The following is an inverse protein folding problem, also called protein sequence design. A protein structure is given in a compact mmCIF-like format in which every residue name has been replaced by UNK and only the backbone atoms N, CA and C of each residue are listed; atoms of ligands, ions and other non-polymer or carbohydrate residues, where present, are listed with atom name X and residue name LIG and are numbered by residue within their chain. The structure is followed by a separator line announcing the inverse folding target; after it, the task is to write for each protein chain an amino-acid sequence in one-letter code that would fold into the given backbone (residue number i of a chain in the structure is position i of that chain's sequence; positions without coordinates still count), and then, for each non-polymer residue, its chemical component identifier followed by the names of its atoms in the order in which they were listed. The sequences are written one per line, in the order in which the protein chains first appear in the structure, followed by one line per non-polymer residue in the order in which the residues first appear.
data_IF_896552081894
#
_entry.id   IF_896552081894
#
_cell.length_a   1.000
_cell.length_b   1.000
_cell.length_c   1.000
_cell.angle_alpha   90.00
_cell.angle_beta   90.00
_cell.angle_gamma   90.00
#
_symmetry.space_group_name_H-M   'P 1'
#
loop_
_entity.id
_entity.type
_entity.pdbx_description
1 polymer ?
#
# COMPACT_ATOMS: atom_id res chain seq x y z
N UNK A 1 -9.03 -8.91 6.29
CA UNK A 1 -9.51 -7.99 7.68
C UNK A 1 -9.13 -8.90 9.01
N UNK A 2 -7.97 -7.83 9.64
CA UNK A 2 -8.03 -8.13 11.24
C UNK A 2 -9.07 -8.37 11.97
N UNK A 3 -9.62 -9.27 11.93
CA UNK A 3 -11.27 -8.91 13.31
C UNK A 3 -10.85 -10.01 14.00
N UNK A 4 -10.60 -9.70 15.78
CA UNK A 4 -9.66 -10.56 16.62
C UNK A 4 -10.86 -11.23 16.93
N UNK A 5 -12.18 -11.02 16.59
CA UNK A 5 -13.39 -11.58 17.47
C UNK A 5 -14.94 -12.41 16.17
N UNK A 6 -14.00 -11.89 14.78
CA UNK A 6 -14.95 -11.98 13.63
C UNK A 6 -14.46 -12.43 12.55
N UNK A 7 -12.94 -11.79 12.25
CA UNK A 7 -12.23 -11.49 10.72
C UNK A 7 -12.00 -13.12 10.53
N UNK A 8 -11.35 -12.90 9.58
CA UNK A 8 -10.79 -14.34 8.89
C UNK A 8 -9.80 -14.72 9.61
N UNK A 9 -8.71 -14.05 10.16
CA UNK A 9 -7.52 -14.44 11.10
C UNK A 9 -8.38 -15.18 12.28
N UNK A 10 -9.34 -14.53 13.12
CA UNK A 10 -10.27 -15.76 13.88
C UNK A 10 -10.68 -16.95 13.82
N UNK A 11 -10.99 -17.32 12.39
CA UNK A 11 -11.68 -18.26 11.83
C UNK A 11 -10.62 -19.44 11.56
N UNK A 12 -9.08 -18.74 10.62
CA UNK A 12 -8.46 -19.37 10.29
C UNK A 12 -7.52 -20.19 11.69
N UNK A 13 -7.49 -19.05 12.98
CA UNK A 13 -7.02 -19.12 14.29
C UNK A 13 -8.29 -20.84 15.15
N UNK A 14 -9.33 -20.83 14.69
CA UNK A 14 -9.91 -21.80 15.36
C UNK A 14 -9.74 -23.36 14.57
N UNK A 15 -9.43 -22.99 13.40
CA UNK A 15 -9.08 -23.99 12.49
C UNK A 15 -7.18 -24.65 12.67
N UNK A 16 -6.68 -23.81 13.02
CA UNK A 16 -5.18 -23.84 13.66
C UNK A 16 -4.48 -23.07 14.20
N UNK A 17 -4.54 -23.68 15.78
CA UNK A 17 -4.16 -22.41 15.90
C UNK A 17 -2.27 -21.96 16.13
N UNK A 18 -1.69 -23.11 15.28
CA UNK A 18 -0.30 -22.84 14.93
C UNK A 18 -0.36 -22.11 13.89
N UNK A 19 -1.27 -21.22 13.14
CA UNK A 19 -0.92 -20.52 12.28
C UNK A 19 -0.94 -18.82 12.78
N UNK A 20 0.32 -18.80 11.85
CA UNK A 20 1.22 -17.30 11.84
C UNK A 20 0.09 -16.15 11.35
N UNK A 21 -0.46 -15.25 11.94
CA UNK A 21 -0.94 -13.88 11.02
C UNK A 21 0.30 -13.52 10.81
N UNK A 22 0.26 -12.85 9.31
CA UNK A 22 1.15 -11.69 8.56
C UNK A 22 0.48 -10.78 8.22
N UNK A 23 0.48 -9.52 8.68
CA UNK A 23 -0.48 -8.45 7.85
C UNK A 23 0.28 -8.38 6.50
N UNK A 24 -0.26 -8.00 5.25
CA UNK A 24 -0.20 -7.59 4.44
C UNK A 24 0.53 -6.45 4.18
N UNK A 25 1.43 -6.39 3.37
CA UNK A 25 2.48 -5.40 3.46
C UNK A 25 1.73 -4.35 2.56
N UNK A 26 1.38 -4.65 0.93
CA UNK A 26 0.41 -3.52 0.54
C UNK A 26 -0.17 -3.30 0.75
N UNK A 27 -1.16 -3.69 1.45
CA UNK A 27 -2.15 -3.45 2.60
C UNK A 27 -2.02 -2.18 3.52
N UNK A 28 -0.98 -3.06 4.33
CA UNK A 28 -0.72 -1.92 5.70
C UNK A 28 -0.11 -0.45 5.10
N UNK A 29 1.18 -0.59 4.23
CA UNK A 29 1.49 0.73 3.46
C UNK A 29 0.53 1.35 2.90
N UNK A 30 -1.16 1.18 2.66
CA UNK A 30 -1.73 1.77 2.43
C UNK A 30 -2.53 2.84 3.44
N UNK A 31 -2.28 1.87 4.54
CA UNK A 31 -3.39 2.46 5.82
C UNK A 31 -2.06 3.57 6.82
N UNK A 32 -1.07 3.15 6.00
CA UNK A 32 0.04 4.66 6.81
C UNK A 32 0.06 5.60 6.00
N UNK A 33 -0.15 5.48 4.58
CA UNK A 33 -0.21 6.28 3.90
C UNK A 33 -1.77 7.67 4.03
N UNK A 34 -2.60 6.42 4.46
CA UNK A 34 -4.40 7.29 4.86
C UNK A 34 -3.94 7.88 6.05
N UNK A 35 -3.47 7.15 7.06
CA UNK A 35 -3.18 7.98 8.19
C UNK A 35 -2.58 9.11 8.44
N UNK A 36 -1.25 9.36 7.48
CA UNK A 36 -0.28 10.65 7.49
C UNK A 36 -1.19 11.68 6.31
N UNK A 37 -2.03 10.93 5.62
CA UNK A 37 -2.87 12.09 4.85
C UNK A 37 -4.15 12.99 6.04
N UNK A 38 -3.90 12.49 6.92
CA UNK A 38 -5.00 13.14 8.01
C UNK A 38 -4.28 13.48 9.02
N UNK A 39 -2.90 13.35 9.36
CA UNK A 39 -2.03 13.56 10.79
C UNK A 39 -1.88 15.20 10.68
N UNK A 40 -2.04 15.94 9.78
CA UNK A 40 -2.08 17.59 9.74
C UNK A 40 -3.15 18.22 9.03
N UNK A 41 -3.65 19.41 9.84
CA UNK A 41 -4.58 20.14 8.96
C UNK A 41 -4.30 20.75 7.05
N UNK A 42 -3.15 20.67 6.93
CA UNK A 42 -3.01 21.01 5.60
C UNK A 42 -2.63 19.79 4.72
N UNK A 43 -2.53 18.72 5.22
CA UNK A 43 -2.79 17.14 4.31
C UNK A 43 -3.87 17.05 4.34
N UNK A 44 -4.96 17.67 5.07
CA UNK A 44 -6.38 16.81 4.82
C UNK A 44 -6.94 17.86 3.58
N UNK A 45 -6.76 19.51 4.08
CA UNK A 45 -7.04 20.14 2.98
C UNK A 45 -6.79 19.87 1.44
N UNK A 46 -5.47 19.69 1.49
CA UNK A 46 -4.61 19.46 0.34
C UNK A 46 -5.59 18.60 -0.96
N UNK A 47 -5.72 17.24 0.06
CA UNK A 47 -6.42 15.97 -0.52
C UNK A 47 -7.85 16.62 -0.85
N UNK A 48 -8.90 17.47 -0.03
CA UNK A 48 -10.12 17.94 -0.24
C UNK A 48 -9.98 18.65 -1.38
N UNK A 49 -8.63 19.52 -1.77
CA UNK A 49 -8.75 20.47 -2.95
C UNK A 49 -8.81 19.59 -4.23
N UNK A 50 -7.30 18.70 -3.86
CA UNK A 50 -7.16 17.72 -5.12
C UNK A 50 -9.04 16.74 -5.69
N UNK A 51 -9.49 16.22 -4.70
CA UNK A 51 -11.08 15.94 -4.72
C UNK A 51 -11.96 16.99 -5.33
N UNK A 52 -11.87 18.53 -5.05
CA UNK A 52 -11.98 19.22 -5.63
C UNK A 52 -12.48 19.59 -7.14
N UNK A 53 -11.15 19.87 -7.38
CA UNK A 53 -10.65 19.67 -8.83
C UNK A 53 -11.34 18.49 -9.78
N UNK A 54 -11.22 17.44 -9.25
CA UNK A 54 -11.88 16.42 -10.36
C UNK A 54 -13.23 16.75 -10.15
N UNK A 55 -13.88 16.65 -8.79
CA UNK A 55 -15.31 16.89 -8.76
C UNK A 55 -15.95 18.44 -9.19
N UNK A 56 -15.12 19.25 -9.78
CA UNK A 56 -15.89 20.84 -10.73
C UNK A 56 -15.65 20.01 -11.86
N UNK A 57 -14.54 19.48 -12.39
CA UNK A 57 -14.29 18.41 -14.15
C UNK A 57 -15.35 17.70 -14.59
N UNK A 58 -15.32 16.69 -13.58
CA UNK A 58 -16.24 16.15 -13.72
C UNK A 58 -18.16 16.13 -13.65
N UNK A 59 -18.19 17.38 -13.39
CA UNK A 59 -19.40 17.92 -13.09
C UNK A 59 -20.22 18.00 -14.09
N UNK A 60 -19.76 18.33 -15.71
CA UNK A 60 -20.32 18.64 -16.98
C UNK A 60 -19.74 18.61 -17.48
N UNK A 61 -19.76 18.23 -18.87
CA UNK A 61 -19.13 17.86 -20.23
C UNK A 61 -18.68 19.07 -20.74
N UNK A 62 -18.81 19.87 -20.95
CA UNK A 62 -18.37 21.24 -21.29
C UNK A 62 -17.27 21.65 -20.47
N UNK A 63 -17.01 21.49 -19.04
CA UNK A 63 -16.06 21.72 -17.72
C UNK A 63 -14.78 20.59 -18.40
N UNK A 64 -15.00 19.33 -18.78
CA UNK A 64 -14.26 18.00 -19.08
C UNK A 64 -13.74 18.54 -20.58
N UNK A 65 -14.46 19.00 -21.34
CA UNK A 65 -13.80 19.16 -22.99
C UNK A 65 -12.93 20.50 -22.47
N UNK A 66 -12.92 21.56 -21.85
CA UNK A 66 -12.28 22.18 -21.79
C UNK A 66 -11.04 21.50 -20.57
N UNK A 67 -10.75 21.06 -19.66
CA UNK A 67 -9.86 20.57 -19.15
C UNK A 67 -9.09 19.71 -20.24
N UNK A 68 -9.48 19.03 -21.01
CA UNK A 68 -8.77 18.01 -22.31
C UNK A 68 -7.97 18.91 -23.35
N UNK A 69 -8.58 20.29 -23.14
CA UNK A 69 -7.84 20.95 -23.92
C UNK A 69 -6.58 21.34 -23.32
N UNK A 70 -6.22 21.21 -22.12
CA UNK A 70 -5.10 22.30 -21.59
C UNK A 70 -4.18 20.52 -21.18
N UNK A 71 -4.94 19.61 -20.54
CA UNK A 71 -3.93 18.92 -20.20
C UNK A 71 -3.52 17.44 -20.78
N UNK A 72 -2.68 16.78 -20.92
CA UNK A 72 -1.68 15.49 -21.34
C UNK A 72 -2.92 14.04 -20.20
N UNK A 73 -2.48 14.62 -18.81
CA UNK A 73 -3.40 13.39 -17.88
C UNK A 73 -4.09 14.07 -17.58
N UNK A 74 -5.43 13.83 -17.58
CA UNK A 74 -6.53 14.30 -16.96
C UNK A 74 -6.68 14.17 -15.74
N UNK A 75 -7.31 14.99 -14.38
CA UNK A 75 -7.60 14.54 -12.89
C UNK A 75 -8.43 13.65 -12.97
N UNK A 76 -8.27 13.02 -11.46
CA UNK A 76 -8.64 11.71 -11.26
C UNK A 76 -8.93 12.33 -9.68
N UNK A 77 -10.18 11.17 -9.48
CA UNK A 77 -10.25 11.34 -8.01
C UNK A 77 -9.32 10.40 -7.43
N UNK A 78 -9.78 10.49 -5.85
CA UNK A 78 -9.32 10.01 -5.16
C UNK A 78 -9.91 9.14 -4.34
N UNK A 79 -9.51 7.57 -3.82
CA UNK A 79 -10.07 7.19 -2.74
C UNK A 79 -9.62 6.61 -1.83
N UNK A 80 -10.25 6.44 -0.58
CA UNK A 80 -9.15 5.95 0.92
C UNK A 80 -8.94 4.14 0.00
N UNK A 81 -9.91 3.97 -0.28
CA UNK A 81 -9.04 2.21 -0.57
C UNK A 81 -8.16 1.92 -1.45
N UNK A 82 -7.87 2.84 -2.67
CA UNK A 82 -6.73 2.16 -3.62
C UNK A 82 -6.15 3.62 -3.34
N UNK A 83 -4.70 2.81 -2.44
CA UNK A 83 -3.05 3.81 -2.48
C UNK A 83 -3.15 4.56 -4.04
N UNK A 84 -3.18 3.63 -5.53
CA UNK A 84 -3.19 4.32 -6.62
C UNK A 84 -3.52 5.45 -7.08
N UNK A 85 -4.40 5.08 -6.75
CA UNK A 85 -5.57 6.85 -7.12
C UNK A 85 -5.08 7.68 -6.66
N UNK A 86 -4.88 8.06 -5.26
CA UNK A 86 -3.90 9.12 -4.77
C UNK A 86 -2.91 9.56 -5.25
N UNK A 87 -1.83 8.64 -5.52
CA UNK A 87 -0.50 8.92 -6.79
C UNK A 87 -0.93 9.71 -7.57
N UNK A 88 -2.20 8.76 -8.78
CA UNK A 88 -2.17 9.68 -9.53
C UNK A 88 -3.10 10.23 -9.78
N UNK A 89 -3.67 10.80 -8.77
CA UNK A 89 -4.32 12.23 -8.86
C UNK A 89 -3.57 13.61 -8.08
N UNK A 90 -2.70 13.03 -7.38
CA UNK A 90 -1.69 14.10 -7.15
C UNK A 90 -0.82 14.15 -8.22
N UNK A 91 -0.06 13.41 -9.14
CA UNK A 91 0.81 13.13 -10.44
C UNK A 91 -0.07 14.43 -11.38
N UNK A 92 -1.15 13.93 -11.60
CA UNK A 92 -1.90 14.63 -12.53
C UNK A 92 -2.06 15.92 -12.33
N UNK A 93 -1.95 16.74 -10.82
CA UNK A 93 -1.93 18.04 -10.53
C UNK A 93 -0.56 18.55 -10.46
N UNK A 94 0.70 18.16 -10.05
CA UNK A 94 1.95 17.81 -9.94
C UNK A 94 2.79 18.56 -11.07
N UNK A 95 2.50 17.44 -12.35
CA UNK A 95 3.00 18.10 -13.24
C UNK A 95 2.66 18.85 -14.75
N UNK A 96 0.93 19.26 -14.45
CA UNK A 96 0.51 20.06 -14.87
C UNK A 96 -0.32 21.29 -14.47
N UNK A 97 0.21 21.76 -13.11
CA UNK A 97 -0.17 22.89 -12.57
C UNK A 97 -0.71 23.89 -13.32
N UNK A 98 0.17 24.16 -14.38
CA UNK A 98 -0.23 25.42 -14.99
C UNK A 98 -1.41 25.66 -16.10
N UNK A 99 -1.71 24.25 -16.24
CA UNK A 99 -2.17 23.83 -17.64
C UNK A 99 -3.54 23.73 -16.97
N UNK A 100 -3.74 23.16 -15.44
CA UNK A 100 -4.82 23.08 -14.63
C UNK A 100 -5.32 24.54 -14.45
N UNK A 101 -4.21 25.15 -14.08
CA UNK A 101 -4.79 26.68 -14.05
C UNK A 101 -5.51 27.09 -15.00
N UNK A 102 -5.26 26.95 -16.20
CA UNK A 102 -5.41 28.17 -17.43
C UNK A 102 -6.66 27.42 -17.60
N UNK A 103 -7.19 26.01 -17.77
CA UNK A 103 -8.10 25.24 -17.73
C UNK A 103 -9.40 26.02 -16.93
N UNK A 104 -9.19 26.03 -16.12
CA UNK A 104 -9.77 26.75 -14.96
C UNK A 104 -10.27 28.69 -14.88
N UNK A 105 -8.82 29.16 -15.14
CA UNK A 105 -9.42 30.54 -15.81
C UNK A 105 -9.92 30.38 -17.45
N UNK A 106 -9.96 29.65 -17.91
CA UNK A 106 -11.18 29.26 -18.89
C UNK A 106 -12.64 28.82 -18.61
N UNK A 107 -12.28 28.00 -18.00
CA UNK A 107 -14.05 27.56 -17.50
C UNK A 107 -14.50 29.24 -16.77
N UNK A 108 -13.68 29.67 -16.08
CA UNK A 108 -14.52 31.27 -15.27
C UNK A 108 -14.93 31.77 -16.08
N UNK A 109 -14.62 31.80 -17.62
CA UNK A 109 -15.20 33.10 -18.55
C UNK A 109 -16.07 32.03 -19.40
N UNK A 110 -15.92 30.84 -19.90
CA UNK A 110 -16.85 30.08 -20.77
C UNK A 110 -18.32 29.89 -20.23
N UNK A 111 -18.21 29.26 -19.01
CA UNK A 111 -19.36 28.79 -17.69
C UNK A 111 -20.10 29.62 -17.61
N UNK A 112 -21.77 29.35 -18.18
CA UNK A 112 -22.78 29.92 -17.31
C UNK A 112 -23.19 30.59 -16.18
N UNK A 113 -22.71 29.19 -15.46
CA UNK A 113 -23.18 29.25 -13.84
C UNK A 113 -22.55 29.98 -12.80
N UNK A 114 -22.98 30.87 -12.68
CA UNK A 114 -22.19 32.02 -11.36
C UNK A 114 -21.72 31.29 -10.32
N UNK A 115 -21.97 30.30 -9.80
CA UNK A 115 -21.81 29.16 -8.92
C UNK A 115 -20.38 28.46 -9.27
N UNK A 116 -20.26 27.87 -10.22
CA UNK A 116 -19.01 27.55 -11.29
C UNK A 116 -18.51 28.28 -11.18
N UNK A 117 -18.15 29.88 -11.81
CA UNK A 117 -17.37 30.79 -12.38
C UNK A 117 -16.76 30.95 -10.87
N UNK A 118 -17.37 30.86 -9.76
CA UNK A 118 -16.93 31.77 -8.70
C UNK A 118 -15.57 30.12 -7.66
N UNK A 119 -16.22 29.18 -7.94
CA UNK A 119 -15.72 28.22 -8.05
C UNK A 119 -14.58 27.78 -8.61
N UNK A 120 -14.50 27.82 -10.06
CA UNK A 120 -13.30 27.88 -10.59
C UNK A 120 -12.33 28.74 -10.40
N UNK A 121 -12.63 30.15 -9.74
CA UNK A 121 -11.81 31.11 -9.56
C UNK A 121 -11.42 30.65 -8.25
N UNK A 122 -11.76 30.15 -7.31
CA UNK A 122 -11.37 29.70 -6.16
C UNK A 122 -10.10 28.82 -6.05
N UNK A 123 -10.34 27.84 -6.95
CA UNK A 123 -9.96 26.59 -7.49
C UNK A 123 -8.63 26.97 -8.46
N UNK A 124 -8.75 28.04 -9.07
CA UNK A 124 -7.23 28.59 -9.41
C UNK A 124 -6.36 29.46 -9.11
N UNK A 125 -6.99 30.25 -8.15
CA UNK A 125 -6.29 30.79 -6.72
C UNK A 125 -5.46 29.90 -5.96
N UNK A 126 -6.35 28.62 -5.69
CA UNK A 126 -5.77 27.69 -4.68
C UNK A 126 -4.08 27.29 -5.68
N UNK A 127 -4.18 25.96 -6.32
CA UNK A 127 -3.81 25.77 -7.64
C UNK A 127 -2.29 26.61 -7.83
N UNK A 128 -2.44 28.06 -7.84
CA UNK A 128 -1.41 29.48 -7.98
C UNK A 128 -0.62 29.56 -6.88
N UNK A 129 -1.44 28.91 -5.87
CA UNK A 129 -0.75 29.32 -4.71
C UNK A 129 0.59 28.28 -4.17
N UNK A 130 1.83 29.10 -3.84
CA UNK A 130 2.59 28.64 -3.32
C UNK A 130 2.96 27.67 -2.03
N UNK A 131 1.70 28.09 -1.21
CA UNK A 131 1.39 26.46 -0.53
C UNK A 131 1.28 25.42 -0.73
N UNK A 132 -0.12 25.50 -1.91
CA UNK A 132 -0.18 24.08 -2.28
C UNK A 132 0.47 23.43 -3.04
N UNK A 133 1.44 24.29 -3.26
CA UNK A 133 2.58 23.76 -4.90
C UNK A 133 3.88 22.89 -4.06
N UNK A 134 3.77 23.79 -2.87
CA UNK A 134 4.39 22.72 -1.61
C UNK A 134 3.85 21.42 -1.16
N UNK A 135 3.06 21.42 -0.55
CA UNK A 135 2.33 20.30 -0.33
C UNK A 135 2.10 19.51 -1.81
N UNK A 136 1.65 19.65 -2.78
CA UNK A 136 1.81 18.62 -3.97
C UNK A 136 2.98 18.43 -4.68
N UNK A 137 3.86 18.92 -4.10
CA UNK A 137 5.34 18.55 -4.78
C UNK A 137 5.63 17.24 -2.84
N UNK A 138 5.65 17.32 -1.76
CA UNK A 138 5.61 16.66 -1.27
C UNK A 138 4.90 15.51 -0.99
N UNK A 139 3.55 15.78 -1.08
CA UNK A 139 2.88 14.55 -1.25
C UNK A 139 3.47 13.44 -2.74
N UNK A 140 3.69 14.15 -3.70
CA UNK A 140 4.16 13.54 -4.82
C UNK A 140 5.26 12.37 -4.66
N UNK A 141 6.39 13.19 -4.03
CA UNK A 141 7.39 12.68 -3.42
C UNK A 141 7.14 11.45 -2.37
N UNK A 142 6.55 11.92 -1.70
CA UNK A 142 6.12 10.58 -0.80
C UNK A 142 5.06 9.23 -1.04
N UNK A 143 4.78 9.92 -2.12
CA UNK A 143 3.34 8.55 -2.44
C UNK A 143 4.41 8.08 -3.44
N UNK A 144 5.79 8.61 -4.16
CA UNK A 144 6.19 7.92 -5.56
C UNK A 144 7.20 6.94 -4.67
N UNK A 145 7.82 7.14 -3.53
CA UNK A 145 8.36 6.74 -3.02
C UNK A 145 8.08 4.71 -1.96
N UNK A 146 7.08 5.46 -1.97
CA UNK A 146 5.92 4.66 -1.12
C UNK A 146 4.98 3.29 -2.58
N UNK A 147 5.03 4.07 -3.52
CA UNK A 147 4.39 3.52 -4.39
C UNK A 147 5.47 1.85 -4.98
N UNK A 148 6.34 2.57 -5.37
CA UNK A 148 7.53 1.70 -6.14
C UNK A 148 7.57 0.46 -4.84
N UNK A 149 7.68 0.41 -3.71
CA UNK A 149 7.36 -0.46 -2.85
C UNK A 149 6.12 -0.89 -2.82
N UNK A 150 5.14 -0.39 -2.96
CA UNK A 150 3.65 -1.08 -2.71
C UNK A 150 3.78 -2.35 -3.97
N UNK A 151 3.77 -1.53 -5.21
CA UNK A 151 4.01 -2.62 -6.48
C UNK A 151 4.74 -3.92 -6.55
N UNK A 152 5.80 -3.36 -5.47
CA UNK A 152 6.77 -5.03 -5.69
C UNK A 152 6.19 -5.67 -4.40
N UNK A 153 5.72 -5.19 -3.77
CA UNK A 153 5.16 -6.11 -2.44
C UNK A 153 4.05 -6.62 -3.05
N UNK A 154 3.39 -6.64 -4.40
CA UNK A 154 2.33 -7.45 -4.60
C UNK A 154 2.68 -8.40 -5.87
N UNK A 155 3.94 -8.43 -6.26
CA UNK A 155 4.80 -9.89 -6.22
C UNK A 155 4.06 -11.00 -6.00
N UNK A 156 3.26 -12.13 -6.52
CA UNK A 156 3.19 -13.84 -6.45
C UNK A 156 4.42 -14.23 -5.64
N UNK A 157 5.70 -13.86 -6.40
CA UNK A 157 6.84 -14.68 -5.66
C UNK A 157 7.93 -13.65 -4.97
N UNK A 158 6.63 -12.79 -3.72
CA UNK A 158 7.23 -11.68 -2.67
C UNK A 158 7.56 -12.83 -1.56
N UNK A 159 9.23 -12.88 -1.38
CA UNK A 159 9.35 -13.27 0.36
C UNK A 159 9.62 -12.54 1.57
N UNK A 160 9.52 -13.07 2.24
CA UNK A 160 9.43 -12.24 3.83
C UNK A 160 10.89 -11.09 3.78
N UNK A 161 11.98 -12.11 4.14
CA UNK A 161 13.10 -11.44 4.09
C UNK A 161 13.05 -9.76 3.24
N UNK A 162 12.84 -10.25 1.67
CA UNK A 162 12.90 -9.05 0.58
C UNK A 162 12.12 -8.27 1.34
N UNK A 163 10.74 -8.58 1.58
CA UNK A 163 9.89 -7.45 1.86
C UNK A 163 10.37 -6.86 2.69
N UNK A 164 10.44 -7.38 4.34
CA UNK A 164 11.01 -7.06 5.29
C UNK A 164 12.74 -5.77 4.78
N UNK A 165 13.50 -6.09 3.93
CA UNK A 165 14.53 -5.13 3.84
C UNK A 165 13.85 -3.91 2.76
N UNK A 166 13.08 -4.36 1.64
CA UNK A 166 12.18 -3.26 1.06
C UNK A 166 11.65 -1.95 1.72
N UNK A 167 10.91 -2.25 2.83
CA UNK A 167 10.53 -1.68 4.25
C UNK A 167 11.47 -1.13 4.91
N UNK A 168 12.28 -1.54 5.44
CA UNK A 168 13.40 -1.16 5.94
C UNK A 168 14.33 -0.02 4.89
N UNK A 169 13.99 -0.27 3.61
CA UNK A 169 14.94 0.49 3.01
C UNK A 169 14.03 1.81 2.52
N UNK A 170 12.66 1.55 2.55
CA UNK A 170 11.86 2.71 2.14
C UNK A 170 11.48 3.68 3.49
N UNK A 171 12.01 3.46 4.19
CA UNK A 171 11.99 4.11 6.04
C UNK A 171 13.26 4.82 5.93
N UNK A 172 14.07 4.35 5.28
CA UNK A 172 15.57 4.94 5.30
C UNK A 172 15.52 6.07 4.21
N UNK A 173 15.08 5.99 3.32
CA UNK A 173 14.35 6.63 1.86
C UNK A 173 13.63 7.84 2.43
N UNK A 174 12.62 7.88 3.69
CA UNK A 174 12.15 8.52 4.08
C UNK A 174 12.72 9.61 4.88
N UNK A 175 13.73 9.11 5.90
CA UNK A 175 14.38 9.59 6.54
C UNK A 175 14.75 10.69 6.31
N UNK A 176 15.58 9.92 5.18
CA UNK A 176 17.03 11.10 4.22
C UNK A 176 15.68 12.46 3.98
N UNK A 177 14.88 12.00 3.37
CA UNK A 177 14.07 13.24 2.66
C UNK A 177 13.59 13.77 3.77
N UNK A 178 13.45 13.07 5.52
CA UNK A 178 13.05 14.45 6.13
C UNK A 178 14.11 15.36 6.38
N UNK A 179 15.65 15.63 5.90
CA UNK A 179 16.22 16.39 6.23
C UNK A 179 16.37 16.81 4.74
N UNK A 180 16.49 16.73 4.17
CA UNK A 180 16.27 17.78 2.89
C UNK A 180 14.88 18.03 2.60
N UNK A 181 14.25 17.09 2.02
CA UNK A 181 12.91 17.50 1.49
C UNK A 181 12.02 18.46 1.37
N UNK A 182 12.20 19.05 2.03
CA UNK A 182 11.26 20.35 2.19
C UNK A 182 11.92 21.29 1.50
N UNK A 183 13.44 21.62 1.49
CA UNK A 183 14.20 22.58 0.61
C UNK A 183 14.12 22.39 -0.47
N UNK A 184 13.92 21.08 -1.06
CA UNK A 184 13.81 20.59 -2.02
C UNK A 184 12.39 20.51 -3.17
N UNK A 185 11.62 20.86 -2.31
CA UNK A 185 9.93 21.07 -1.91
C UNK A 185 9.89 22.26 -2.49
N UNK A 186 10.77 23.58 -1.67
CA UNK A 186 10.70 24.41 -2.18
C UNK A 186 11.12 25.03 -3.11
N UNK A 187 12.04 24.80 -3.51
CA UNK A 187 12.65 25.14 -4.74
C UNK A 187 12.09 24.32 -6.15
N UNK A 188 11.53 23.46 -6.34
CA UNK A 188 10.49 22.83 -6.80
C UNK A 188 9.24 23.82 -7.43
N UNK A 189 8.68 23.95 -5.85
CA UNK A 189 7.36 24.74 -5.91
C UNK A 189 7.84 26.04 -6.39
N UNK A 190 8.98 26.67 -6.07
CA UNK A 190 9.47 27.92 -6.62
C UNK A 190 8.90 28.05 -8.34
N UNK A 191 10.06 27.31 -9.00
CA UNK A 191 10.05 27.05 -10.12
C UNK A 191 8.87 27.00 -11.44
N UNK A 192 7.73 26.09 -10.44
CA UNK A 192 6.26 25.90 -10.86
C UNK A 192 5.37 27.25 -10.51
N UNK A 193 5.81 28.15 -10.27
CA UNK A 193 5.15 29.70 -9.58
C UNK A 193 5.81 30.81 -10.49
N UNK A 194 6.84 29.96 -10.88
CA UNK A 194 7.73 30.82 -12.14
C UNK A 194 7.06 30.87 -13.35
N UNK A 195 6.63 29.60 -13.74
CA UNK A 195 6.15 29.16 -15.26
C UNK A 195 4.33 29.56 -14.97
N UNK A 196 4.39 29.74 -13.90
CA UNK A 196 2.60 30.06 -13.83
C UNK A 196 2.51 32.01 -13.72
N UNK A 197 3.42 32.53 -13.50
CA UNK A 197 3.85 34.04 -13.41
C UNK A 197 3.15 34.41 -12.02
N UNK A 198 2.93 33.83 -10.99
CA UNK A 198 2.88 34.10 -9.40
C UNK A 198 3.83 34.54 -8.54
N UNK A 199 3.38 34.70 -7.91
CA UNK A 199 4.24 35.74 -6.89
C UNK A 199 4.20 33.67 -5.69
N UNK A 200 6.03 33.71 -5.63
CA UNK A 200 5.79 33.00 -4.78
C UNK A 200 6.25 32.84 -3.40
N UNK A 201 5.11 34.13 -2.48
CA UNK A 201 4.92 33.78 -0.97
C UNK A 201 4.13 33.51 -0.65
N UNK A 202 4.13 32.89 0.74
CA UNK A 202 2.92 32.39 1.73
C UNK A 202 2.66 34.03 2.31
N UNK A 203 1.47 33.71 2.31
CA UNK A 203 0.61 34.91 3.00
C UNK A 203 0.65 35.22 4.48
N UNK A 204 1.08 36.05 5.07
CA UNK A 204 1.25 35.91 6.67
C UNK A 204 0.22 36.28 7.33
N UNK A 205 -0.49 34.80 8.00
CA UNK A 205 -1.32 34.96 9.04
C UNK A 205 -1.43 35.96 10.18
N UNK A 206 -2.16 37.15 9.90
CA UNK A 206 -2.07 38.42 11.40
C UNK A 206 -2.61 37.86 12.52
N UNK A 207 -1.63 37.03 13.31
CA UNK A 207 -2.11 36.75 14.51
C UNK A 207 -2.62 37.94 15.65
N UNK A 208 -3.75 37.52 16.04
CA UNK A 208 -4.43 38.43 16.88
C UNK A 208 -3.72 38.02 18.32
N UNK A 209 -3.36 38.42 19.19
CA UNK A 209 -3.07 38.28 20.54
C UNK A 209 -4.01 39.35 21.46
N UNK A 210 -4.51 38.63 22.43
CA UNK A 210 -5.40 39.30 23.40
C UNK A 210 -4.28 39.98 24.52
N UNK A 211 -3.93 40.97 24.74
CA UNK A 211 -3.10 41.19 25.89
C UNK A 211 -3.57 40.42 27.30
N UNK A 212 -3.35 39.48 27.49
CA UNK A 212 -3.34 38.74 29.33
C UNK A 212 -2.37 39.39 30.14
N UNK A 213 -2.57 39.77 31.50
CA UNK A 213 -2.35 40.58 32.19
C UNK A 213 -0.84 40.06 32.99
N UNK A 214 -0.71 38.70 32.44
CA UNK A 214 0.76 37.83 32.88
C UNK A 214 1.48 36.77 32.35
N UNK A 215 2.62 37.32 32.23
CA UNK A 215 3.71 36.45 31.22
C UNK A 215 3.28 35.01 30.94
N UNK A 216 3.26 34.60 32.65
CA UNK A 216 3.34 32.82 32.73
C UNK A 216 1.75 32.18 31.76
N UNK A 217 0.99 33.08 31.85
CA UNK A 217 -0.47 32.11 30.84
C UNK A 217 -0.66 32.35 29.51
N UNK A 218 0.70 33.15 28.80
CA UNK A 218 0.97 33.59 27.45
C UNK A 218 1.03 31.69 27.00
N UNK A 219 0.30 31.52 25.92
CA UNK A 219 0.45 30.31 25.42
C UNK A 219 1.89 30.01 24.48
N UNK A 220 2.74 28.89 24.00
CA UNK A 220 3.69 28.80 23.08
C UNK A 220 3.64 30.00 22.02
N UNK A 221 4.64 30.91 21.97
CA UNK A 221 4.73 31.84 20.70
C UNK A 221 4.49 30.88 19.82
N UNK A 222 3.75 31.33 18.92
CA UNK A 222 3.55 31.09 17.48
C UNK A 222 4.21 31.08 16.53
N UNK A 223 4.57 30.14 16.00
CA UNK A 223 6.19 30.11 14.78
C UNK A 223 5.63 31.48 13.92
N UNK A 224 6.30 32.47 13.73
CA UNK A 224 6.39 33.43 13.39
C UNK A 224 6.54 33.49 11.88
N UNK A 225 7.48 32.62 11.35
CA UNK A 225 7.80 32.27 9.89
C UNK A 225 6.89 31.61 9.38
N UNK A 226 6.24 32.06 8.13
CA UNK A 226 5.12 30.88 7.86
C UNK A 226 5.67 29.64 7.02
N UNK A 227 7.20 29.88 6.42
CA UNK A 227 7.57 28.84 5.89
C UNK A 227 8.13 27.54 6.75
N UNK A 228 8.81 27.93 7.91
CA UNK A 228 8.85 27.01 9.16
C UNK A 228 7.87 26.91 9.61
N UNK A 229 6.65 27.56 9.63
CA UNK A 229 5.20 26.43 10.18
C UNK A 229 4.59 25.39 9.12
N UNK A 230 4.93 25.90 8.09
CA UNK A 230 4.65 24.53 7.14
C UNK A 230 5.67 23.47 6.81
N UNK A 231 6.88 23.72 6.93
CA UNK A 231 7.91 22.81 7.75
C UNK A 231 7.04 22.45 8.97
N UNK A 232 7.44 22.89 10.10
CA UNK A 232 6.68 21.80 10.98
C UNK A 232 5.62 21.03 11.40
N UNK A 233 4.62 22.06 10.96
CA UNK A 233 3.02 21.44 10.82
C UNK A 233 2.73 20.49 10.19
N UNK A 234 3.14 20.66 8.76
CA UNK A 234 2.80 19.71 7.85
C UNK A 234 3.92 19.03 7.41
N UNK A 235 4.85 19.14 7.03
CA UNK A 235 6.13 18.60 6.53
C UNK A 235 6.47 17.58 7.43
N UNK A 236 7.22 17.60 8.19
CA UNK A 236 7.54 16.97 9.29
C UNK A 236 6.49 16.53 10.18
N UNK A 237 5.72 16.57 10.27
CA UNK A 237 4.50 15.93 10.63
C UNK A 237 3.76 14.90 10.05
N UNK A 238 3.96 14.77 8.71
CA UNK A 238 3.44 14.02 7.15
C UNK A 238 4.40 13.34 7.57
N UNK A 239 5.67 12.94 7.22
CA UNK A 239 7.06 12.63 6.72
C UNK A 239 7.00 11.58 8.53
N UNK A 240 6.95 12.40 9.10
CA UNK A 240 7.14 11.64 11.04
C UNK A 240 6.51 10.20 10.88
N UNK A 241 5.02 11.01 10.63
CA UNK A 241 3.72 10.13 10.86
C UNK A 241 3.89 8.90 9.77
N UNK A 242 4.26 8.84 9.00
CA UNK A 242 4.42 8.10 7.83
C UNK A 242 5.49 7.04 8.23
N UNK A 243 6.42 7.69 8.68
CA UNK A 243 7.76 6.65 9.59
C UNK A 243 7.71 5.73 10.72
N UNK A 244 6.74 6.64 11.28
CA UNK A 244 6.04 6.04 12.89
C UNK A 244 5.14 4.94 12.68
N UNK A 245 4.04 5.06 11.51
CA UNK A 245 3.04 3.97 11.08
C UNK A 245 3.55 2.93 10.40
N UNK A 246 5.19 3.31 9.60
CA UNK A 246 5.92 2.31 8.97
C UNK A 246 6.37 1.47 10.29
N UNK A 247 7.08 1.94 11.64
CA UNK A 247 7.78 1.11 12.44
C UNK A 247 6.34 0.42 12.91
N UNK A 248 5.47 0.98 13.65
CA UNK A 248 4.71 0.28 14.15
C UNK A 248 3.76 -1.09 13.41
N UNK A 249 3.51 -0.75 12.58
CA UNK A 249 2.63 -1.65 11.56
C UNK A 249 3.96 -3.12 11.11
N UNK A 250 4.77 -2.28 10.71
CA UNK A 250 5.64 -3.86 10.43
C UNK A 250 6.74 -4.13 11.36
N UNK A 251 6.30 -3.86 13.17
CA UNK A 251 6.76 -4.44 14.04
C UNK A 251 6.17 -6.19 14.09
N UNK A 252 4.85 -6.73 13.33
CA UNK A 252 4.89 -7.81 13.45
C UNK A 252 5.48 -8.58 12.34
N UNK A 253 5.86 -7.86 11.16
CA UNK A 253 5.98 -8.55 10.04
C UNK A 253 7.89 -9.22 10.66
N UNK A 254 8.80 -7.70 11.37
CA UNK A 254 9.93 -7.79 11.89
C UNK A 254 10.39 -9.27 12.94
N UNK A 255 8.87 -8.94 13.85
CA UNK A 255 8.73 -10.48 14.81
C UNK A 255 8.73 -11.72 14.07
N UNK A 256 7.97 -11.62 12.58
CA UNK A 256 7.86 -13.22 12.26
C UNK A 256 9.45 -13.37 11.49
N UNK A 257 9.72 -12.46 11.33
CA UNK A 257 11.47 -12.65 10.15
C UNK A 257 12.23 -13.09 11.06
N UNK A 258 12.31 -12.58 12.68
CA UNK A 258 13.00 -13.43 13.52
C UNK A 258 12.92 -14.22 13.85
N UNK A 259 11.50 -15.00 13.97
CA UNK A 259 10.97 -16.26 14.67
C UNK A 259 11.48 -17.41 13.60
N UNK A 260 11.63 -16.90 12.54
CA UNK A 260 11.65 -18.05 11.25
C UNK A 260 12.97 -17.83 10.47
N UNK A 261 13.92 -16.66 11.36
CA UNK A 261 15.26 -16.42 11.00
C UNK A 261 16.42 -17.24 10.54
N UNK A 262 16.09 -18.68 11.29
CA UNK A 262 17.08 -19.35 11.25
C UNK A 262 16.82 -20.27 9.69
N UNK A 263 16.03 -20.49 9.25
CA UNK A 263 15.25 -20.43 7.64
C UNK A 263 15.35 -20.01 6.40
N UNK A 264 15.04 -18.46 6.72
CA UNK A 264 15.60 -17.39 6.04
C UNK A 264 16.53 -16.83 5.41
N UNK A 265 17.77 -17.01 6.69
CA UNK A 265 18.97 -16.65 6.68
C UNK A 265 19.94 -17.94 6.63
N UNK A 266 19.25 -19.11 5.85
CA UNK A 266 20.23 -19.92 6.08
C UNK A 266 21.73 -20.09 6.05
N UNK A 267 22.19 -18.92 5.36
CA UNK A 267 23.84 -18.50 5.41
C UNK A 267 24.53 -18.82 6.50
N UNK A 268 23.65 -17.20 7.12
CA UNK A 268 23.74 -17.20 8.71
C UNK A 268 24.04 -18.10 9.51
N UNK A 269 22.86 -19.27 9.39
CA UNK A 269 22.52 -20.03 10.64
C UNK A 269 23.82 -21.40 10.45
N UNK A 270 24.20 -21.50 9.34
CA UNK A 270 25.35 -22.60 8.97
C UNK A 270 26.37 -21.41 9.77
N UNK A 271 26.97 -20.54 9.80
CA UNK A 271 27.90 -20.12 10.44
C UNK A 271 27.95 -19.46 12.07
N UNK A 272 26.76 -19.79 12.20
CA UNK A 272 26.31 -19.83 13.81
C UNK A 272 26.83 -20.78 14.78
N UNK A 273 27.49 -20.15 15.85
CA UNK A 273 27.49 -21.05 17.09
C UNK A 273 26.50 -22.42 17.44
N UNK A 274 27.04 -23.09 17.86
CA UNK A 274 25.94 -23.89 18.28
C UNK A 274 25.08 -24.14 19.17
N UNK A 275 25.26 -23.65 20.17
CA UNK A 275 24.54 -22.77 20.95
C UNK A 275 23.71 -22.08 20.94
N UNK A 276 23.79 -20.69 20.03
CA UNK A 276 23.15 -20.09 19.20
C UNK A 276 22.02 -20.79 18.34
N UNK A 277 22.27 -21.49 17.36
CA UNK A 277 21.41 -22.19 16.25
C UNK A 277 20.69 -23.06 17.00
N UNK A 278 21.03 -23.58 17.89
CA UNK A 278 20.27 -24.50 18.94
C UNK A 278 19.06 -23.59 19.27
N UNK A 279 19.44 -22.37 20.61
CA UNK A 279 18.32 -21.93 20.94
C UNK A 279 17.25 -20.78 19.52
N UNK A 280 17.75 -20.37 18.44
CA UNK A 280 16.75 -20.14 17.84
C UNK A 280 15.91 -21.29 16.95
N UNK A 281 16.74 -22.31 16.78
CA UNK A 281 15.52 -23.61 16.76
C UNK A 281 14.75 -23.68 17.54
N UNK A 282 15.12 -23.98 18.76
CA UNK A 282 14.06 -23.97 19.69
C UNK A 282 12.46 -22.97 20.23
N UNK A 283 13.26 -22.11 19.48
CA UNK A 283 12.10 -20.45 19.21
C UNK A 283 11.19 -21.16 18.60
N UNK A 284 11.84 -21.41 17.40
CA UNK A 284 10.94 -22.13 16.37
C UNK A 284 9.97 -23.40 16.48
N UNK A 285 10.39 -23.87 17.40
CA UNK A 285 9.65 -24.94 17.62
C UNK A 285 8.44 -24.65 18.81
N UNK A 286 8.84 -23.77 19.74
CA UNK A 286 7.97 -23.36 20.35
C UNK A 286 6.85 -22.46 19.72
N UNK A 287 7.18 -21.61 18.09
CA UNK A 287 6.43 -21.25 17.79
C UNK A 287 5.26 -21.99 16.82
N UNK A 288 5.57 -23.49 16.84
CA UNK A 288 4.80 -24.42 15.86
C UNK A 288 4.66 -25.45 16.85
N UNK A 289 4.79 -24.81 17.63
CA UNK A 289 4.08 -26.02 19.39
C UNK A 289 2.65 -25.38 19.69
N UNK A 290 1.81 -26.09 19.46
CA UNK A 290 0.35 -25.72 20.17
C UNK A 290 -0.36 -27.05 21.15
N UNK A 291 -0.25 -27.31 22.19
CA UNK A 291 -1.19 -28.13 23.36
C UNK A 291 -0.02 -29.57 23.33
N UNK A 292 1.11 -29.36 23.19
CA UNK A 292 2.02 -30.55 22.87
C UNK A 292 1.89 -30.79 21.68
N UNK A 293 1.67 -30.76 21.53
CA UNK A 293 1.86 -31.38 19.51
C UNK A 293 2.94 -30.09 18.82
N UNK A 294 3.99 -30.62 18.16
CA UNK A 294 4.81 -29.92 17.54
C UNK A 294 5.05 -30.49 16.22
N UNK A 295 5.08 -29.58 15.52
CA UNK A 295 5.65 -29.76 13.72
C UNK A 295 7.01 -30.11 13.44
N UNK A 296 8.02 -29.29 14.38
CA UNK A 296 9.39 -29.77 14.08
C UNK A 296 10.40 -30.12 15.31
N UNK A 297 11.32 -30.63 15.69
CA UNK A 297 12.25 -30.73 16.73
C UNK A 297 13.67 -29.79 16.53
N UNK A 298 13.48 -28.77 17.59
CA UNK A 298 14.19 -27.51 17.22
C UNK A 298 15.96 -28.07 17.47
N UNK A 299 16.16 -28.99 18.23
CA UNK A 299 17.58 -29.91 18.43
C UNK A 299 17.74 -30.68 17.34
N UNK A 300 16.71 -31.45 16.56
CA UNK A 300 17.42 -32.16 15.16
C UNK A 300 17.32 -31.41 14.15
N UNK A 301 16.58 -30.52 13.92
CA UNK A 301 16.76 -29.18 13.51
C UNK A 301 18.38 -28.88 13.36
N UNK A 302 18.22 -28.28 14.98
CA UNK A 302 19.78 -27.68 14.67
C UNK A 302 20.79 -28.45 14.21
N UNK A 303 21.07 -30.09 13.95
CA UNK A 303 21.56 -30.70 13.84
C UNK A 303 21.64 -31.31 12.39
N UNK A 304 20.66 -31.29 11.94
CA UNK A 304 20.17 -31.13 10.15
C UNK A 304 20.75 -29.97 9.76
N UNK A 305 20.51 -28.98 9.87
CA UNK A 305 20.90 -27.15 9.63
C UNK A 305 22.83 -27.26 9.26
N UNK A 306 23.28 -28.16 10.56
CA UNK A 306 24.81 -28.11 10.52
C UNK A 306 25.24 -29.47 9.63
N UNK A 307 24.56 -30.65 8.87
CA UNK A 307 24.58 -31.30 8.47
C UNK A 307 24.39 -31.26 7.16
N UNK A 308 23.97 -30.46 6.62
CA UNK A 308 23.77 -29.88 5.27
C UNK A 308 24.76 -29.96 4.65
N UNK A 309 24.94 -30.58 3.25
CA UNK A 309 26.04 -30.72 2.38
C UNK A 309 26.51 -28.85 1.84
N UNK A 310 27.53 -29.06 0.80
CA UNK A 310 28.34 -27.52 0.80
C UNK A 310 26.89 -26.98 -0.22
N UNK A 311 26.11 -26.25 -0.30
CA UNK A 311 25.02 -25.52 -1.38
C UNK A 311 25.85 -25.00 -2.11
N UNK A 312 25.09 -25.24 -3.54
CA UNK A 312 25.71 -24.49 -4.77
C UNK A 312 26.02 -23.11 -4.59
N UNK A 313 25.59 -22.06 -3.90
CA UNK A 313 25.53 -20.97 -3.67
C UNK A 313 25.90 -20.37 -1.92
N UNK A 314 26.32 -19.39 -2.06
CA UNK A 314 26.51 -18.73 -0.33
C UNK A 314 25.34 -18.25 0.03
N UNK A 315 24.40 -17.38 -0.65
CA UNK A 315 23.08 -16.89 -0.49
C UNK A 315 22.01 -17.38 -1.23
N UNK A 316 21.55 -18.45 -1.56
CA UNK A 316 20.00 -19.00 -1.44
C UNK A 316 18.83 -18.73 -1.24
N UNK A 317 17.78 -18.02 -1.29
CA UNK A 317 16.68 -17.40 -0.66
C UNK A 317 15.90 -19.11 -0.21
N UNK A 318 14.99 -19.32 0.85
CA UNK A 318 14.70 -20.39 1.48
C UNK A 318 13.85 -20.99 0.21
N UNK A 319 13.44 -20.67 -0.63
CA UNK A 319 12.70 -21.20 -1.79
C UNK A 319 13.62 -22.20 -2.71
N UNK A 320 15.14 -21.09 -2.84
CA UNK A 320 15.64 -22.41 -3.92
C UNK A 320 16.53 -23.38 -2.75
N UNK A 321 16.42 -23.08 -1.75
CA UNK A 321 16.84 -23.82 -0.64
C UNK A 321 15.88 -25.29 -0.45
N UNK A 322 14.69 -24.93 -0.27
CA UNK A 322 13.68 -26.10 -0.67
C UNK A 322 13.32 -26.53 -2.13
N UNK A 323 13.97 -26.10 -2.82
CA UNK A 323 13.67 -26.48 -4.49
C UNK A 323 14.64 -27.17 -4.92
N UNK A 324 16.17 -27.28 -3.78
CA UNK A 324 16.96 -28.06 -4.01
C UNK A 324 17.45 -29.29 -3.18
N UNK A 325 16.34 -29.38 -1.89
CA UNK A 325 16.30 -30.47 -1.41
C UNK A 325 15.52 -31.19 -2.00
N UNK A 326 14.34 -30.88 -2.88
CA UNK A 326 13.08 -31.46 -3.59
C UNK A 326 14.35 -32.03 -4.62
N UNK A 327 15.22 -31.72 -5.56
CA UNK A 327 15.62 -31.44 -6.60
C UNK A 327 16.65 -32.95 -6.21
N UNK A 328 17.51 -33.27 -5.52
CA UNK A 328 18.46 -33.86 -4.54
C UNK A 328 17.32 -35.03 -3.72
N UNK A 329 16.26 -35.32 -3.77
CA UNK A 329 15.73 -35.72 -2.72
C UNK A 329 15.91 -36.32 -1.39
N UNK A 330 16.11 -35.34 -1.13
CA UNK A 330 17.25 -35.00 0.10
C UNK A 330 16.19 -34.46 1.11
N UNK A 331 14.42 -35.13 1.02
CA UNK A 331 13.32 -34.67 1.91
C UNK A 331 13.60 -35.96 3.37
N UNK A 332 13.64 -36.74 3.23
CA UNK A 332 13.73 -38.12 4.27
C UNK A 332 14.92 -38.11 5.20
N UNK A 333 16.18 -37.45 4.53
CA UNK A 333 17.50 -36.59 4.91
C UNK A 333 17.19 -35.86 6.01
N UNK A 334 17.00 -34.70 5.52
CA UNK A 334 16.46 -33.31 6.28
C UNK A 334 14.94 -33.24 6.73
N UNK A 335 14.09 -34.01 7.50
CA UNK A 335 12.99 -33.56 7.75
C UNK A 335 12.34 -32.77 8.35
N UNK A 336 13.14 -32.58 9.35
CA UNK A 336 12.75 -30.89 9.89
C UNK A 336 13.39 -29.93 9.28
N UNK A 337 14.09 -29.99 8.71
CA UNK A 337 14.04 -28.86 8.01
C UNK A 337 13.35 -28.16 6.84
N UNK A 338 12.80 -29.50 5.91
CA UNK A 338 11.87 -29.82 4.91
C UNK A 338 10.41 -28.94 5.61
N UNK A 339 9.93 -29.16 6.31
CA UNK A 339 8.57 -29.10 7.16
C UNK A 339 9.16 -27.55 7.57
N UNK A 340 10.03 -26.81 8.11
CA UNK A 340 10.33 -25.73 8.30
C UNK A 340 10.67 -24.33 7.26
N UNK A 341 11.24 -25.17 6.29
CA UNK A 341 10.98 -24.23 4.96
C UNK A 341 9.87 -24.00 4.21
N UNK A 342 9.28 -25.17 4.17
CA UNK A 342 7.63 -25.61 3.32
C UNK A 342 6.83 -24.63 3.96
N UNK A 343 6.96 -24.46 5.78
CA UNK A 343 6.27 -23.60 6.26
C UNK A 343 6.51 -21.99 6.10
N UNK A 344 7.84 -21.85 5.84
CA UNK A 344 8.95 -20.47 5.93
C UNK A 344 7.62 -20.05 4.41
N UNK A 345 8.29 -20.62 3.72
CA UNK A 345 8.12 -19.84 2.08
C UNK A 345 6.43 -19.62 2.01
N UNK A 346 5.96 -20.68 2.41
CA UNK A 346 3.96 -20.14 2.44
C UNK A 346 3.53 -19.31 3.21
N UNK A 347 4.49 -18.56 3.96
CA UNK A 347 3.95 -17.71 4.90
C UNK A 347 3.19 -16.30 3.89
N UNK A 348 2.22 -16.09 4.01
CA UNK A 348 1.75 -14.97 3.18
C UNK A 348 1.83 -13.54 3.23
N UNK A 349 2.94 -13.13 2.90
CA UNK A 349 3.76 -12.15 2.95
C UNK A 349 2.69 -11.02 1.93
N UNK A 350 1.97 -11.59 0.77
CA UNK A 350 1.00 -10.40 0.19
C UNK A 350 0.01 -11.18 -0.10
N UNK A 351 -1.20 -10.56 0.24
CA UNK A 351 -2.59 -11.33 -0.35
C UNK A 351 -2.80 -10.54 -1.49
N UNK A 352 -2.48 -9.75 -2.22
CA UNK A 352 -2.66 -9.29 -3.47
C UNK A 352 -3.75 -9.88 -4.50
N UNK A 353 -3.55 -10.97 -4.70
CA UNK A 353 -4.35 -12.45 -5.66
C UNK A 353 -5.47 -12.55 -4.68
N UNK A 354 -5.49 -12.48 -3.02
CA UNK A 354 -7.12 -12.89 -2.63
C UNK A 354 -8.24 -11.46 -3.09
N UNK A 355 -7.20 -10.26 -2.55
CA UNK A 355 -8.43 -8.84 -2.09
C UNK A 355 -8.30 -9.18 -4.01
N UNK A 356 -7.65 -9.03 -5.08
CA UNK A 356 -8.22 -9.17 -6.19
C UNK A 356 -9.46 -9.56 -6.46
N UNK A 357 -9.40 -10.98 -5.75
CA UNK A 357 -10.62 -11.67 -6.68
C UNK A 357 -11.52 -11.03 -5.79
N UNK A 358 -11.56 -10.74 -3.77
CA UNK A 358 -12.48 -10.39 -3.18
C UNK A 358 -13.05 -9.07 -3.84
N UNK A 359 -12.52 -7.95 -4.53
CA UNK A 359 -12.74 -7.09 -5.50
C UNK A 359 -13.82 -7.26 -6.25
N UNK A 360 -13.59 -8.56 -6.96
CA UNK A 360 -14.78 -8.94 -8.05
C UNK A 360 -15.98 -9.59 -7.71
N UNK A 361 -15.69 -10.13 -6.45
CA UNK A 361 -17.38 -10.40 -5.35
C UNK A 361 -18.06 -9.10 -5.91
N UNK A 362 -17.64 -8.05 -5.39
CA UNK A 362 -18.40 -7.24 -4.91
C UNK A 362 -19.47 -6.27 -6.83
N UNK A 363 -18.36 -6.70 -7.83
CA UNK A 363 -18.85 -6.77 -8.95
C UNK A 363 -20.21 -7.21 -8.64
N UNK A 364 -19.68 -8.41 -8.82
CA UNK A 364 -20.96 -9.55 -9.11
C UNK A 364 -22.05 -9.57 -8.34
N UNK A 365 -21.91 -9.26 -6.95
CA UNK A 365 -23.02 -9.42 -5.76
C UNK A 365 -23.34 -7.64 -6.15
N UNK A 366 -24.15 -7.20 -6.93
CA UNK A 366 -24.82 -6.00 -7.05
C UNK A 366 -26.29 -5.72 -6.74
N UNK A 367 -27.06 -4.49 -5.87
CA UNK A 367 -28.16 -4.67 -5.53
C UNK A 367 -29.34 -5.49 -6.65
N UNK A 368 -28.98 -5.60 -7.66
CA UNK A 368 -29.93 -6.13 -8.96
C UNK A 368 -29.37 -7.67 -8.52
N UNK A 369 -28.34 -8.50 -7.83
CA UNK A 369 -28.55 -9.91 -7.67
C UNK A 369 -28.22 -10.08 -6.29
N UNK A 370 -29.09 -9.26 -5.83
CA UNK A 370 -29.39 -9.40 -4.15
C UNK A 370 -29.83 -10.95 -3.73
N UNK A 371 -30.42 -11.76 -4.90
CA UNK A 371 -30.81 -12.63 -4.76
C UNK A 371 -30.48 -13.76 -5.24
N UNK A 372 -29.33 -14.18 -5.04
CA UNK A 372 -28.26 -15.26 -6.11
C UNK A 372 -28.54 -16.56 -4.91
N UNK A 373 -28.70 -17.53 -5.32
CA UNK A 373 -27.88 -18.86 -4.82
C UNK A 373 -26.74 -18.88 -4.73
N UNK A 374 -26.00 -19.66 -3.61
CA UNK A 374 -24.52 -19.38 -3.41
C UNK A 374 -23.55 -20.07 -4.49
N UNK A 375 -24.16 -21.21 -5.28
CA UNK A 375 -23.53 -21.96 -6.39
C UNK A 375 -23.48 -20.96 -7.67
N UNK A 376 -24.13 -20.33 -7.93
CA UNK A 376 -24.28 -19.22 -9.32
C UNK A 376 -23.22 -18.10 -8.71
N UNK A 377 -23.55 -17.91 -7.59
CA UNK A 377 -22.34 -16.89 -6.90
C UNK A 377 -21.06 -17.13 -7.54
N UNK A 378 -20.60 -18.32 -6.25
CA UNK A 378 -19.41 -19.10 -6.43
C UNK A 378 -18.76 -19.16 -8.15
N UNK A 379 -19.64 -19.99 -8.94
CA UNK A 379 -19.45 -20.05 -10.55
C UNK A 379 -18.72 -18.92 -11.00
N UNK A 380 -19.95 -17.66 -10.88
CA UNK A 380 -19.77 -16.55 -11.30
C UNK A 380 -18.39 -16.02 -10.50
N UNK A 381 -18.13 -16.08 -9.55
CA UNK A 381 -17.03 -15.26 -8.97
C UNK A 381 -15.60 -16.46 -9.82
N UNK A 382 -15.31 -17.81 -9.93
CA UNK A 382 -14.57 -18.29 -10.60
C UNK A 382 -14.50 -18.01 -11.70
N UNK A 383 -15.38 -17.67 -12.76
CA UNK A 383 -15.22 -17.13 -14.37
C UNK A 383 -14.92 -15.22 -14.20
N UNK A 384 -15.32 -14.94 -13.68
CA UNK A 384 -14.23 -13.47 -12.83
C UNK A 384 -12.84 -13.32 -12.92
N UNK A 385 -12.54 -13.85 -11.94
CA UNK A 385 -11.50 -14.33 -10.92
C UNK A 385 -10.61 -15.06 -12.24
N UNK A 386 -10.80 -15.82 -12.96
CA UNK A 386 -10.05 -16.52 -13.76
C UNK A 386 -10.27 -16.12 -15.57
N UNK A 387 -11.00 -14.74 -15.39
CA UNK A 387 -11.43 -14.68 -17.10
C UNK A 387 -10.25 -14.94 -18.06
N UNK A 388 -9.15 -15.30 -17.93
CA UNK A 388 -7.90 -15.65 -19.01
C UNK A 388 -7.99 -16.65 -19.29
N UNK A 389 -8.51 -18.03 -18.39
CA UNK A 389 -8.72 -19.10 -18.88
C UNK A 389 -10.45 -19.17 -19.22
N UNK A 390 -10.80 -18.60 -18.67
CA UNK A 390 -12.49 -18.27 -19.67
C UNK A 390 -12.85 -17.58 -20.94
N UNK A 391 -11.73 -16.94 -21.15
CA UNK A 391 -11.33 -16.37 -22.81
C UNK A 391 -11.08 -17.39 -23.49
N UNK A 392 -10.26 -18.55 -22.95
CA UNK A 392 -9.64 -19.93 -23.47
C UNK A 392 -10.83 -20.73 -23.98
N UNK A 393 -12.09 -20.75 -23.74
CA UNK A 393 -13.35 -21.70 -23.38
C UNK A 393 -13.67 -21.14 -24.86
N UNK A 394 -14.17 -22.13 -25.75
CA UNK A 394 -14.94 -21.87 -26.44
C UNK A 394 -16.08 -21.73 -26.28
N UNK A 395 -17.18 -20.87 -27.01
CA UNK A 395 -18.57 -20.75 -26.80
C UNK A 395 -19.21 -22.14 -27.24
N UNK A 396 -18.84 -22.20 -28.62
CA UNK A 396 -19.61 -22.96 -29.48
C UNK A 396 -19.33 -24.47 -28.50
N UNK A 397 -18.49 -25.12 -27.48
CA UNK A 397 -18.21 -26.13 -27.19
C UNK A 397 -19.07 -25.81 -25.87
N UNK A 398 -19.39 -24.87 -25.72
CA UNK A 398 -20.40 -24.78 -24.49
C UNK A 398 -21.78 -24.89 -24.37
N UNK A 399 -22.16 -24.51 -25.55
CA UNK A 399 -23.40 -24.82 -26.66
C UNK A 399 -23.34 -26.13 -26.72
N UNK A 400 -22.76 -26.97 -26.88
CA UNK A 400 -22.74 -28.75 -27.60
C UNK A 400 -22.97 -29.15 -26.67
N UNK A 401 -22.61 -29.05 -25.45
CA UNK A 401 -22.22 -29.79 -23.80
C UNK A 401 -23.85 -29.37 -23.38
N UNK A 402 -24.07 -27.72 -23.66
CA UNK A 402 -25.62 -27.66 -22.90
C UNK A 402 -26.78 -28.48 -24.08
N UNK A 403 -26.64 -28.36 -24.90
CA UNK A 403 -27.27 -28.80 -26.13
C UNK A 403 -27.47 -30.51 -25.63
N UNK A 404 -26.50 -30.86 -25.42
CA UNK A 404 -26.15 -32.64 -25.35
C UNK A 404 -27.06 -33.17 -23.94
N UNK A 405 -26.93 -32.42 -22.85
CA UNK A 405 -27.36 -32.33 -21.66
C UNK A 405 -28.68 -32.05 -21.77
N UNK A 406 -29.73 -31.15 -22.34
CA UNK A 406 -30.96 -31.06 -22.65
C UNK A 406 -31.91 -32.49 -23.34
N UNK A 407 -31.08 -32.94 -24.45
CA UNK A 407 -31.19 -34.42 -25.36
C UNK A 407 -31.42 -35.51 -24.40
N UNK A 408 -31.10 -35.61 -23.04
CA UNK A 408 -30.94 -36.38 -22.26
C UNK A 408 -32.20 -36.90 -21.40
N UNK A 409 -32.66 -35.71 -21.19
CA UNK A 409 -34.16 -35.49 -20.56
C UNK A 409 -35.64 -35.79 -21.47
N UNK A 410 -35.44 -36.14 -23.25
CA UNK A 410 -36.06 -36.73 -23.44
C UNK A 410 -36.03 -38.45 -23.77
N UNK A 411 -35.83 -39.35 -22.78
CA UNK A 411 -36.38 -40.41 -22.85
C UNK A 411 -38.26 -40.79 -22.63
N UNK A 412 -38.42 -41.31 -23.56
CA UNK A 412 -40.01 -41.23 -23.43
C UNK A 412 -40.32 -42.82 -22.34
#
# INVERSE_FOLDING_TARGET
MKGKHQGVQARLLRMNPRAVFVPCGAHTLNLVIADAAKSSKDAVVFFGYVQKLFTFFSAGTQRWNILKQHVNITVKSWTDTRWESRLQSVHAVRYQASEIREALLEARQKINDPVAKVEAQSLAEEVGSYRFLICCVVWCEILSRTNTVNKILQSASMQLDVAVQLISNTKASLTQYRDTGFSDAQTTARSICEVMNVEAALKDKRLRTSKKHFSYEAPDEPVADALRNLEVNFFNIVVDSTIASIDEQFETLNQVKTKYGVVLNFSTACQMSSDSLKAQCMELEKTLTFNQDCDISGVDLANEIKNVPDLPSANMTAFELLSFLCEKNLEELYPYLWIALRIAVTLPVTVASAERSFSKLKMIKNYLRSSMSQERLSGLAIMSINHDVGKQISYDDIIDDFASRKCRKGHF
#
